data_IF_859322463475
#
_entry.id   IF_859322463475
#
_cell.length_a   1.000
_cell.length_b   1.000
_cell.length_c   1.000
_cell.angle_alpha   90.00
_cell.angle_beta   90.00
_cell.angle_gamma   90.00
#
_symmetry.space_group_name_H-M   'P 1'
#
loop_
_entity.id
_entity.type
_entity.pdbx_description
1 polymer ?
#
# COMPACT_ATOMS: atom_id res chain seq x y z
N UNK A 1 -31.03 32.53 -12.31
CA UNK A 1 -31.05 31.37 -11.46
C UNK A 1 -29.36 30.47 -12.51
N UNK A 2 -28.37 30.63 -10.73
CA UNK A 2 -27.28 30.57 -11.43
C UNK A 2 -26.85 28.68 -11.05
N UNK A 3 -26.22 28.62 -11.80
CA UNK A 3 -25.50 26.78 -11.61
C UNK A 3 -24.71 26.46 -10.16
N UNK A 4 -25.12 25.72 -9.18
CA UNK A 4 -23.91 25.84 -8.53
C UNK A 4 -23.48 24.32 -8.89
N UNK A 5 -22.12 24.87 -8.85
CA UNK A 5 -20.87 23.83 -9.32
C UNK A 5 -20.23 23.71 -7.38
N UNK A 6 -20.00 22.96 -6.94
CA UNK A 6 -18.93 22.95 -5.65
C UNK A 6 -18.68 21.10 -5.66
N UNK A 7 -17.72 20.52 -5.88
CA UNK A 7 -17.15 19.33 -5.55
C UNK A 7 -17.97 18.30 -5.16
N UNK A 8 -17.96 17.51 -6.59
CA UNK A 8 -16.55 16.86 -7.07
C UNK A 8 -15.54 16.51 -5.84
N UNK A 9 -16.22 15.59 -5.44
CA UNK A 9 -15.65 14.46 -4.28
C UNK A 9 -16.62 13.23 -3.89
N UNK A 10 -17.09 12.78 -5.09
CA UNK A 10 -18.28 11.58 -5.30
C UNK A 10 -17.38 9.77 -5.33
N UNK A 11 -17.63 9.31 -4.42
CA UNK A 11 -17.44 8.32 -4.54
C UNK A 11 -16.13 8.03 -3.57
N UNK A 12 -16.21 8.09 -2.29
CA UNK A 12 -16.50 6.32 -1.64
C UNK A 12 -16.94 5.19 -2.35
N UNK A 13 -15.38 5.00 -2.56
CA UNK A 13 -15.18 3.83 -3.55
C UNK A 13 -13.78 2.90 -2.59
N UNK A 14 -14.67 2.41 -1.83
CA UNK A 14 -13.75 0.90 -0.84
C UNK A 14 -12.67 1.48 -0.13
N UNK A 15 -12.84 1.79 1.11
CA UNK A 15 -11.65 1.19 2.25
C UNK A 15 -11.87 0.17 2.80
N UNK A 16 -12.69 -0.73 2.08
CA UNK A 16 -12.77 -2.43 2.51
C UNK A 16 -12.19 -3.06 1.36
N UNK A 17 -11.37 -2.72 0.37
CA UNK A 17 -10.91 -3.79 -0.70
C UNK A 17 -9.96 -4.34 -0.62
N UNK A 18 -10.01 -5.70 0.29
CA UNK A 18 -9.16 -6.91 0.32
C UNK A 18 -7.60 -6.51 0.30
N UNK A 19 -6.61 -5.70 1.86
CA UNK A 19 -5.67 -5.59 1.52
C UNK A 19 -4.89 -7.21 1.94
N UNK A 20 -5.36 -8.30 1.92
CA UNK A 20 -5.06 -9.32 2.15
C UNK A 20 -3.97 -10.27 0.65
N UNK A 21 -4.85 -9.43 -0.43
CA UNK A 21 -4.61 -10.42 -1.61
C UNK A 21 -2.91 -9.96 -2.10
N UNK A 22 -2.80 -8.18 -1.27
CA UNK A 22 -1.14 -7.94 -1.74
C UNK A 22 -0.53 -8.28 -0.62
N UNK A 23 -0.51 -8.62 0.52
CA UNK A 23 0.48 -9.79 0.84
C UNK A 23 0.81 -11.04 0.30
N UNK A 24 -0.12 -11.73 -0.52
CA UNK A 24 0.25 -12.94 -0.96
C UNK A 24 0.96 -12.08 -2.59
N UNK A 25 1.28 -11.37 -2.62
CA UNK A 25 2.06 -10.54 -3.90
C UNK A 25 3.33 -10.93 -3.34
N UNK A 26 3.99 -10.57 -2.38
CA UNK A 26 5.35 -10.53 -1.93
C UNK A 26 5.85 -12.03 -1.65
N UNK A 27 6.54 -12.24 -2.68
CA UNK A 27 7.33 -13.79 -2.40
C UNK A 27 7.99 -13.74 -1.46
N UNK A 28 8.31 -15.13 -0.47
CA UNK A 28 9.07 -14.92 0.32
C UNK A 28 10.54 -14.87 -0.43
N UNK A 29 11.92 -14.28 -0.28
CA UNK A 29 12.13 -13.57 1.36
C UNK A 29 12.00 -12.36 1.44
N UNK A 30 11.39 -11.68 0.13
CA UNK A 30 10.74 -10.28 0.09
C UNK A 30 9.76 -9.49 1.63
N UNK A 31 9.27 -10.74 1.79
CA UNK A 31 8.07 -10.12 2.94
C UNK A 31 8.83 -9.94 4.44
N UNK A 32 9.78 -10.86 4.75
CA UNK A 32 10.78 -11.23 5.63
C UNK A 32 11.57 -10.09 5.73
N UNK A 33 12.32 -9.35 4.61
CA UNK A 33 13.02 -8.11 4.65
C UNK A 33 12.48 -6.57 4.89
N UNK A 34 10.89 -6.88 4.44
CA UNK A 34 10.43 -5.81 4.60
C UNK A 34 9.68 -5.41 5.75
N UNK A 35 9.55 -6.80 6.52
CA UNK A 35 9.23 -6.92 8.04
C UNK A 35 10.29 -6.37 8.97
N UNK A 36 11.49 -6.89 8.64
CA UNK A 36 12.47 -6.24 9.06
C UNK A 36 12.69 -5.04 9.63
N UNK A 37 12.94 -4.52 8.12
CA UNK A 37 12.66 -2.85 7.94
C UNK A 37 11.69 -1.71 8.93
N UNK A 38 10.31 -2.87 8.68
CA UNK A 38 9.05 -2.35 9.61
C UNK A 38 9.36 -1.94 11.30
N UNK A 39 10.02 -3.19 11.38
CA UNK A 39 10.54 -3.31 12.81
C UNK A 39 11.45 -1.95 13.29
N UNK A 40 12.63 -1.88 12.35
CA UNK A 40 13.50 -0.77 12.78
C UNK A 40 13.02 0.78 12.55
N UNK A 41 11.42 1.17 12.05
CA UNK A 41 10.69 2.45 12.01
C UNK A 41 11.25 2.78 10.60
N UNK A 42 11.99 2.08 9.91
CA UNK A 42 12.21 2.15 8.09
C UNK A 42 11.21 2.40 7.17
N UNK A 43 10.01 2.59 7.43
CA UNK A 43 9.18 2.58 6.29
C UNK A 43 9.00 2.75 4.95
N UNK A 44 9.69 3.77 4.87
CA UNK A 44 10.19 4.23 3.31
C UNK A 44 10.92 3.80 2.62
N UNK A 45 11.71 3.14 3.22
CA UNK A 45 12.88 1.94 2.61
C UNK A 45 11.88 0.78 2.15
N UNK A 46 11.19 0.25 3.33
CA UNK A 46 10.50 -1.12 2.84
C UNK A 46 9.46 -0.63 1.63
N UNK A 47 9.01 0.48 1.64
CA UNK A 47 7.95 0.82 0.30
C UNK A 47 9.20 0.92 -0.82
N UNK A 48 10.24 1.45 -0.77
CA UNK A 48 11.21 1.38 -1.69
C UNK A 48 11.34 -0.18 -2.50
N UNK A 49 11.91 -0.83 -1.07
CA UNK A 49 12.24 -2.01 -1.46
C UNK A 49 11.32 -3.02 -2.16
N UNK A 50 10.20 -2.91 -1.99
CA UNK A 50 9.00 -3.64 -2.68
C UNK A 50 8.79 -3.15 -3.75
N UNK A 51 8.88 -1.75 -3.80
CA UNK A 51 9.02 -1.52 -5.47
C UNK A 51 9.95 -2.05 -6.17
N UNK A 52 10.81 -1.87 -6.18
CA UNK A 52 12.44 -2.38 -6.54
C UNK A 52 11.89 -3.60 -7.11
N UNK A 53 11.30 -4.50 -6.51
CA UNK A 53 11.81 -6.32 -6.48
C UNK A 53 10.77 -6.72 -7.20
N UNK A 54 9.44 -5.80 -6.66
CA UNK A 54 7.97 -6.33 -7.77
C UNK A 54 7.74 -5.38 -8.72
N UNK A 55 8.38 -4.35 -9.30
CA UNK A 55 7.92 -3.56 -9.99
C UNK A 55 6.70 -2.69 -9.70
N UNK A 56 6.21 -2.76 -8.74
CA UNK A 56 4.75 -2.47 -8.47
C UNK A 56 4.64 -0.41 -8.12
N UNK A 57 3.88 -0.21 -8.81
CA UNK A 57 3.59 0.71 -8.61
C UNK A 57 3.33 1.39 -7.30
N UNK A 58 3.36 3.17 -6.83
CA UNK A 58 3.53 3.40 -5.49
C UNK A 58 2.56 2.88 -4.35
N UNK A 59 1.36 3.15 -4.85
CA UNK A 59 -0.02 2.77 -4.12
C UNK A 59 0.03 1.26 -3.95
N UNK A 60 0.40 0.69 -5.17
CA UNK A 60 -0.31 -0.92 -4.52
C UNK A 60 1.18 -1.47 -3.94
N UNK A 61 2.29 -0.72 -3.65
CA UNK A 61 3.33 -1.02 -2.65
C UNK A 61 3.06 -0.39 -1.33
N UNK A 62 2.97 0.63 -0.96
CA UNK A 62 2.41 1.39 0.02
C UNK A 62 1.55 0.12 0.49
N UNK A 63 0.37 -0.34 -0.15
CA UNK A 63 -0.80 -1.12 0.52
C UNK A 63 -0.18 -2.71 0.62
N UNK A 64 0.78 -3.07 0.09
CA UNK A 64 1.58 -4.58 0.93
C UNK A 64 2.49 -4.65 1.75
N UNK A 65 3.29 -3.10 2.07
CA UNK A 65 3.68 -2.67 2.94
C UNK A 65 2.72 -2.56 4.98
N UNK A 66 1.40 -1.62 4.75
CA UNK A 66 1.01 -1.62 5.25
C UNK A 66 0.10 -2.65 5.63
N UNK A 67 -0.29 -3.82 4.56
CA UNK A 67 -0.82 -5.06 4.90
C UNK A 67 0.17 -5.87 6.20
N UNK A 68 1.78 -5.89 5.73
CA UNK A 68 2.82 -6.55 6.87
C UNK A 68 2.37 -5.97 8.29
N UNK A 69 2.09 -4.37 8.02
CA UNK A 69 2.76 -3.87 9.43
C UNK A 69 1.34 -3.97 10.46
N UNK A 70 0.40 -4.40 9.65
CA UNK A 70 -0.90 -4.82 10.83
C UNK A 70 -1.22 -6.27 11.37
N UNK A 71 -0.06 -6.79 10.76
CA UNK A 71 0.12 -8.30 12.00
C UNK A 71 0.96 -8.48 13.31
#
# INVERSE_FOLDING_TARGET
MVIRLTSLWKHRSDRRQKPALLAVILPEPLASEVLELLRIGKRVEAVKLTRARTGLGLLPAVKAVDALACD
#
